data_IF_333647953048
#
_entry.id   IF_333647953048
#
_cell.length_a   1.000
_cell.length_b   1.000
_cell.length_c   1.000
_cell.angle_alpha   90.00
_cell.angle_beta   90.00
_cell.angle_gamma   90.00
#
_symmetry.space_group_name_H-M   'P 1'
#
loop_
_entity.id
_entity.type
_entity.pdbx_description
1 polymer ?
#
# COMPACT_ATOMS: atom_id res chain seq x y z
N UNK A 1 -17.62 7.79 19.76
CA UNK A 1 -16.70 7.48 18.57
C UNK A 1 -17.62 6.95 17.17
N UNK A 2 -18.01 7.80 16.46
CA UNK A 2 -18.70 7.42 14.96
C UNK A 2 -18.46 6.20 14.79
N UNK A 3 -18.79 4.91 14.31
CA UNK A 3 -18.71 3.79 13.82
C UNK A 3 -17.66 4.18 12.49
N UNK A 4 -17.88 4.92 11.67
CA UNK A 4 -16.86 5.64 10.67
C UNK A 4 -15.79 5.52 11.27
N UNK A 5 -15.07 6.11 11.71
CA UNK A 5 -13.86 6.73 12.84
C UNK A 5 -13.48 5.48 13.07
N UNK A 6 -13.95 4.63 13.73
CA UNK A 6 -13.39 3.42 14.24
C UNK A 6 -13.25 2.27 13.71
N UNK A 7 -14.02 2.57 11.97
CA UNK A 7 -13.19 1.42 11.03
C UNK A 7 -12.70 2.12 10.13
N UNK A 8 -12.20 3.47 9.81
CA UNK A 8 -11.35 4.18 9.43
C UNK A 8 -10.11 3.95 10.23
N UNK A 9 -9.98 3.72 11.63
CA UNK A 9 -8.80 4.11 12.25
C UNK A 9 -8.50 2.81 12.00
N UNK A 10 -8.70 1.51 11.98
CA UNK A 10 -8.62 0.03 12.27
C UNK A 10 -8.42 -0.52 10.51
N UNK A 11 -8.85 0.44 9.44
CA UNK A 11 -8.44 0.27 8.23
C UNK A 11 -6.99 1.01 7.82
N UNK A 12 -6.55 1.90 8.34
CA UNK A 12 -5.38 2.70 8.37
C UNK A 12 -4.18 2.05 9.13
N UNK A 13 -4.79 1.25 10.42
CA UNK A 13 -3.60 0.18 11.36
C UNK A 13 -3.18 -0.63 10.85
N UNK A 14 -4.15 -1.60 9.97
CA UNK A 14 -4.13 -2.83 9.24
C UNK A 14 -3.55 -2.32 7.80
N UNK A 15 -3.27 -1.53 7.31
CA UNK A 15 -2.41 -0.67 5.81
C UNK A 15 -1.17 -0.52 6.58
N UNK A 16 -1.11 -0.01 7.61
CA UNK A 16 0.15 0.52 8.52
C UNK A 16 0.92 -0.51 8.65
N UNK A 17 0.43 -1.39 9.15
CA UNK A 17 1.52 -2.41 9.72
C UNK A 17 1.64 -3.75 8.32
N UNK A 18 0.26 -3.69 7.57
CA UNK A 18 1.06 -4.41 6.25
C UNK A 18 2.20 -3.58 5.72
N UNK A 19 2.07 -2.18 5.48
CA UNK A 19 3.03 -1.62 4.56
C UNK A 19 4.40 -1.79 5.25
N UNK A 20 4.20 -1.16 6.33
CA UNK A 20 5.29 -1.39 7.48
C UNK A 20 6.29 -2.74 7.95
N UNK A 21 5.08 -3.72 8.15
CA UNK A 21 5.79 -4.92 8.43
C UNK A 21 6.46 -5.50 7.10
N UNK A 22 5.37 -5.63 5.74
CA UNK A 22 6.51 -5.97 4.82
C UNK A 22 7.86 -5.24 4.36
N UNK A 23 7.89 -3.60 4.66
CA UNK A 23 9.29 -2.96 4.62
C UNK A 23 10.21 -4.36 5.54
N UNK A 24 9.84 -4.19 6.41
CA UNK A 24 10.74 -4.89 7.34
C UNK A 24 11.44 -5.90 7.28
N UNK A 25 10.39 -6.86 6.74
CA UNK A 25 10.49 -8.51 5.91
C UNK A 25 11.95 -7.96 5.26
N UNK A 26 11.52 -6.63 4.23
CA UNK A 26 12.34 -6.91 2.88
C UNK A 26 13.82 -6.69 3.45
N UNK A 27 13.81 -6.06 4.47
CA UNK A 27 15.60 -5.49 5.11
C UNK A 27 15.91 -6.36 5.23
N UNK A 28 15.43 -7.69 6.15
CA UNK A 28 15.79 -8.35 6.90
C UNK A 28 15.76 -9.88 6.48
N UNK A 29 14.81 -10.15 5.09
CA UNK A 29 15.35 -11.21 4.10
C UNK A 29 15.27 -10.77 2.80
N UNK A 30 16.55 -11.50 1.97
CA UNK A 30 16.88 -10.69 0.88
C UNK A 30 16.22 -11.47 -0.54
N UNK A 31 15.23 -12.62 0.01
CA UNK A 31 14.58 -13.49 -0.65
C UNK A 31 13.11 -12.97 -0.79
N UNK A 32 13.41 -11.82 0.30
CA UNK A 32 11.66 -11.34 0.27
C UNK A 32 11.39 -9.72 -0.54
N UNK A 33 12.83 -9.33 -0.81
CA UNK A 33 12.56 -7.63 -1.29
C UNK A 33 12.22 -8.08 -2.66
N UNK A 34 12.48 -9.43 -3.53
CA UNK A 34 11.50 -8.94 -4.79
C UNK A 34 10.03 -9.41 -4.54
N UNK A 35 9.37 -10.42 -3.76
CA UNK A 35 8.39 -9.74 -2.72
C UNK A 35 7.76 -8.62 -2.67
N UNK A 36 8.70 -7.88 -2.35
CA UNK A 36 8.40 -6.39 -1.95
C UNK A 36 8.38 -5.09 -2.78
N UNK A 37 9.19 -5.27 -3.40
CA UNK A 37 9.34 -4.79 -5.26
C UNK A 37 7.88 -4.85 -5.78
N UNK A 38 7.48 -6.05 -5.73
CA UNK A 38 6.26 -6.03 -6.56
C UNK A 38 4.91 -6.11 -6.08
N UNK A 39 5.46 -6.20 -4.46
CA UNK A 39 4.28 -4.94 -3.67
C UNK A 39 3.99 -3.98 -3.76
N UNK A 40 5.48 -2.88 -3.95
CA UNK A 40 4.95 -1.45 -3.78
C UNK A 40 5.01 -1.01 -5.46
N UNK A 41 5.52 -1.81 -6.37
CA UNK A 41 5.22 -1.54 -7.91
C UNK A 41 3.29 -1.51 -7.98
N UNK A 42 2.78 -2.30 -7.52
CA UNK A 42 1.28 -2.40 -7.67
C UNK A 42 0.86 -0.99 -7.07
N UNK A 43 1.53 -0.93 -5.88
CA UNK A 43 1.06 0.48 -5.11
C UNK A 43 1.18 1.56 -5.69
N UNK A 44 2.29 1.78 -5.86
CA UNK A 44 2.44 3.18 -6.70
C UNK A 44 2.10 3.29 -8.04
N UNK A 45 1.76 2.07 -8.96
CA UNK A 45 0.89 1.76 -9.89
C UNK A 45 -0.06 2.65 -9.73
N UNK A 46 -1.08 1.90 -8.93
CA UNK A 46 -2.22 2.18 -8.86
C UNK A 46 -2.74 3.40 -7.98
N UNK A 47 -2.12 4.35 -6.88
CA UNK A 47 -2.08 5.26 -6.94
C UNK A 47 -1.61 6.12 -8.15
N UNK A 48 -0.25 6.31 -8.73
CA UNK A 48 -0.28 7.08 -9.96
C UNK A 48 -1.39 6.95 -11.64
N UNK A 49 -1.75 5.21 -11.31
CA UNK A 49 -3.52 5.11 -12.40
C UNK A 49 -4.64 6.33 -11.61
N UNK A 50 -4.63 6.04 -10.75
CA UNK A 50 -5.62 6.90 -9.86
C UNK A 50 -5.70 8.49 -9.69
N UNK A 51 -4.51 9.10 -10.07
CA UNK A 51 -3.98 10.47 -10.49
C UNK A 51 -4.15 10.61 -11.35
N UNK A 52 -3.85 10.06 -12.07
CA UNK A 52 -3.73 10.26 -13.87
C UNK A 52 -5.07 10.70 -14.14
N UNK A 53 -5.68 11.76 -14.82
CA UNK A 53 -6.80 12.58 -15.10
C UNK A 53 -7.34 11.47 -16.05
N UNK A 54 -8.54 11.33 -16.02
CA UNK A 54 -9.25 10.11 -17.87
C UNK A 54 -9.25 10.29 -18.24
N UNK A 55 -9.41 11.87 -18.71
CA UNK A 55 -9.50 12.64 -19.79
C UNK A 55 -7.98 12.51 -20.62
N UNK A 56 -6.73 11.98 -19.94
CA UNK A 56 -5.71 11.84 -21.12
C UNK A 56 -5.70 10.43 -21.21
N UNK A 57 -6.76 9.29 -21.03
CA UNK A 57 -6.83 8.09 -21.62
C UNK A 57 -7.78 8.63 -23.16
N UNK A 58 -7.05 8.55 -24.49
CA UNK A 58 -7.58 8.23 -25.32
C UNK A 58 -7.79 7.23 -26.25
#
# INVERSE_FOLDING_TARGET
>A
MNNNKLKDMVLAGVISTLVGGSLVLAIIDENYRSTFIDLAKVGVGGYIGLTIPKSQYK
#
